data_IF_376259241006
#
_entry.id   IF_376259241006
#
_cell.length_a   1.000
_cell.length_b   1.000
_cell.length_c   1.000
_cell.angle_alpha   90.00
_cell.angle_beta   90.00
_cell.angle_gamma   90.00
#
_symmetry.space_group_name_H-M   'P 1'
#
loop_
_entity.id
_entity.type
_entity.pdbx_description
1 polymer ?
#
# COMPACT_ATOMS: atom_id res chain seq x y z
N UNK A 1 -6.27 -9.02 -22.56
CA UNK A 1 -6.37 -8.41 -20.88
C UNK A 1 -6.80 -9.14 -19.59
N UNK A 2 -6.34 -10.37 -19.40
CA UNK A 2 -7.13 -10.93 -18.34
C UNK A 2 -7.78 -9.87 -16.90
N UNK A 3 -9.04 -9.60 -17.10
CA UNK A 3 -9.40 -8.80 -15.61
C UNK A 3 -9.66 -9.74 -14.81
N UNK A 4 -9.68 -9.51 -13.76
CA UNK A 4 -10.06 -10.77 -12.38
C UNK A 4 -11.27 -9.74 -12.25
N UNK A 5 -11.27 -8.42 -12.13
CA UNK A 5 -12.20 -8.03 -11.18
C UNK A 5 -12.59 -6.42 -12.21
N UNK A 6 -13.85 -6.13 -12.64
CA UNK A 6 -14.16 -5.39 -13.88
C UNK A 6 -12.91 -3.78 -14.17
N UNK A 7 -12.40 -4.04 -15.19
CA UNK A 7 -11.89 -2.57 -15.56
C UNK A 7 -9.83 -2.76 -14.41
N UNK A 8 -10.18 -3.90 -13.74
CA UNK A 8 -8.72 -4.45 -13.34
C UNK A 8 -7.88 -5.23 -13.75
N UNK A 9 -6.71 -4.79 -14.52
CA UNK A 9 -5.97 -5.99 -14.81
C UNK A 9 -5.18 -6.96 -13.88
N UNK A 10 -4.64 -8.02 -14.35
CA UNK A 10 -4.50 -9.35 -13.40
C UNK A 10 -2.99 -8.80 -12.78
N UNK A 11 -2.09 -7.78 -13.45
CA UNK A 11 -0.78 -7.27 -12.83
C UNK A 11 -1.18 -6.70 -11.59
N UNK A 12 -2.15 -5.36 -11.59
CA UNK A 12 -2.50 -4.44 -10.69
C UNK A 12 -3.21 -5.25 -9.55
N UNK A 13 -3.86 -6.45 -9.83
CA UNK A 13 -4.41 -7.30 -8.86
C UNK A 13 -3.21 -7.75 -7.91
N UNK A 14 -2.22 -8.26 -8.34
CA UNK A 14 -0.68 -8.86 -8.16
C UNK A 14 -0.09 -8.13 -7.36
N UNK A 15 0.17 -6.68 -7.85
CA UNK A 15 0.85 -5.85 -7.22
C UNK A 15 0.32 -5.39 -6.06
N UNK A 16 -0.92 -5.08 -6.15
CA UNK A 16 -1.69 -4.49 -4.78
C UNK A 16 -1.74 -5.91 -3.70
N UNK A 17 -2.34 -6.86 -4.10
CA UNK A 17 -1.65 -8.14 -3.21
C UNK A 17 -0.27 -8.30 -2.42
N UNK A 18 0.74 -7.72 -3.31
CA UNK A 18 1.81 -8.15 -2.73
C UNK A 18 2.34 -6.89 -1.67
N UNK A 19 1.97 -5.50 -2.12
CA UNK A 19 2.16 -4.10 -1.12
C UNK A 19 1.46 -4.26 0.03
N UNK A 20 0.23 -4.52 -0.03
CA UNK A 20 -0.61 -4.94 1.00
C UNK A 20 -0.04 -6.16 2.36
N UNK A 21 0.39 -7.43 2.04
CA UNK A 21 1.27 -8.29 2.29
C UNK A 21 2.38 -7.47 2.89
N UNK A 22 3.39 -6.66 2.03
CA UNK A 22 4.89 -6.03 2.46
C UNK A 22 4.12 -4.78 4.20
N UNK A 23 3.09 -4.42 3.39
CA UNK A 23 2.63 -3.33 4.92
C UNK A 23 2.88 -4.04 6.12
N UNK A 24 1.81 -5.05 5.81
CA UNK A 24 1.18 -5.73 7.36
C UNK A 24 2.58 -6.29 7.80
N UNK A 25 3.52 -6.64 7.34
CA UNK A 25 4.73 -7.60 7.72
C UNK A 25 5.37 -6.72 8.14
N UNK A 26 5.94 -5.61 7.73
CA UNK A 26 6.55 -3.91 8.42
C UNK A 26 5.68 -3.39 9.08
N UNK A 27 4.53 -3.57 9.39
CA UNK A 27 3.34 -3.09 10.90
C UNK A 27 3.31 -4.06 11.56
N UNK A 28 3.68 -5.26 11.52
CA UNK A 28 3.64 -6.55 12.71
C UNK A 28 4.88 -5.95 13.55
N UNK A 29 6.32 -6.28 12.30
CA UNK A 29 7.80 -5.93 12.90
C UNK A 29 7.88 -4.79 14.09
N UNK A 30 7.82 -3.95 13.55
CA UNK A 30 7.75 -2.48 13.80
C UNK A 30 7.32 -1.93 15.06
N UNK A 31 6.21 -2.45 15.16
CA UNK A 31 4.61 -1.80 16.04
C UNK A 31 3.74 -2.78 16.51
N UNK A 32 4.38 -4.18 16.07
CA UNK A 32 2.61 -5.30 16.90
C UNK A 32 1.03 -4.58 16.59
N UNK A 33 1.18 -3.85 15.68
CA UNK A 33 -0.23 -3.12 15.46
C UNK A 33 -0.98 -3.51 13.98
N UNK A 34 -1.87 -3.85 14.42
CA UNK A 34 -3.15 -4.32 13.06
C UNK A 34 -3.23 -2.84 12.93
N UNK A 35 -4.02 -3.12 11.78
CA UNK A 35 -4.55 -2.07 11.15
C UNK A 35 -5.46 -2.57 9.89
N UNK A 36 -6.39 -1.06 10.08
CA UNK A 36 -8.29 -1.56 9.46
C UNK A 36 -7.49 -1.57 8.25
N UNK A 37 -8.94 -1.70 7.11
CA UNK A 37 -8.72 -1.51 5.69
C UNK A 37 -8.37 0.00 4.99
N UNK A 38 -9.24 0.78 5.68
CA UNK A 38 -8.85 2.03 5.14
C UNK A 38 -7.37 2.34 5.59
N UNK A 39 -6.65 2.23 6.40
CA UNK A 39 -4.79 2.46 6.94
C UNK A 39 -4.00 1.55 6.00
N UNK A 40 -5.00 0.64 5.45
CA UNK A 40 -4.16 -0.28 4.35
C UNK A 40 -4.80 0.88 2.69
N UNK A 41 -5.28 0.99 2.57
CA UNK A 41 -5.16 2.32 1.57
C UNK A 41 -4.68 3.38 1.13
N UNK A 42 -4.63 3.88 2.79
CA UNK A 42 -3.96 4.84 2.63
C UNK A 42 -2.34 5.05 2.57
N UNK A 43 -2.02 3.68 3.18
CA UNK A 43 -0.45 3.31 3.31
C UNK A 43 -0.28 2.58 1.81
N UNK A 44 -1.00 2.31 1.79
CA UNK A 44 -1.00 1.20 -0.50
C UNK A 44 -0.72 2.77 -1.02
N UNK A 45 -1.27 3.44 -0.96
CA UNK A 45 -0.76 5.00 -1.64
C UNK A 45 0.45 5.19 -2.05
N UNK A 46 1.37 5.73 -0.80
CA UNK A 46 2.64 5.91 -0.66
C UNK A 46 3.32 4.91 -1.27
N UNK A 47 2.76 3.50 -1.36
CA UNK A 47 4.05 2.62 -1.92
C UNK A 47 3.48 2.40 -3.70
N UNK A 48 2.25 2.61 -3.66
CA UNK A 48 1.89 2.72 -5.38
C UNK A 48 2.90 4.40 -5.84
N UNK A 49 2.87 5.21 -5.80
CA UNK A 49 3.80 6.45 -5.86
C UNK A 49 4.69 6.77 -4.56
N UNK A 50 6.11 5.91 -4.77
CA UNK A 50 7.12 6.72 -3.86
C UNK A 50 8.03 7.77 -4.11
N UNK A 51 7.19 8.98 -5.31
CA UNK A 51 7.64 9.69 -5.00
C UNK A 51 7.17 11.01 -4.33
N UNK A 52 6.53 10.43 -3.92
CA UNK A 52 5.59 11.70 -2.86
C UNK A 52 5.81 11.67 -1.85
N UNK A 53 6.64 10.31 -1.45
CA UNK A 53 7.21 10.59 0.10
C UNK A 53 8.38 11.46 0.19
N UNK A 54 8.86 11.68 -0.85
CA UNK A 54 9.79 13.13 -0.84
C UNK A 54 9.07 14.55 -0.94
N UNK A 55 9.87 15.47 0.03
CA UNK A 55 9.44 16.84 -0.39
C UNK A 55 10.06 17.97 -1.61
N UNK A 56 11.28 16.79 -1.91
CA UNK A 56 11.49 17.61 -3.54
C UNK A 56 10.74 16.96 -4.32
N UNK A 57 9.65 16.68 -5.22
CA UNK A 57 8.61 16.26 -6.29
C UNK A 57 9.36 16.05 -7.53
N UNK A 58 10.39 15.63 -8.30
CA UNK A 58 10.80 16.15 -9.21
C UNK A 58 9.49 15.58 -10.55
N UNK A 59 8.59 16.63 -10.98
CA UNK A 59 7.63 16.90 -11.75
C UNK A 59 8.32 16.10 -13.29
N UNK A 60 9.08 15.24 -12.93
CA UNK A 60 9.59 15.17 -15.23
C UNK A 60 8.53 14.16 -15.83
N UNK A 61 7.60 13.87 -15.59
CA UNK A 61 7.00 12.89 -16.40
C UNK A 61 5.31 12.97 -15.99
N UNK A 62 4.82 13.23 -17.78
CA UNK A 62 3.34 13.60 -17.03
C UNK A 62 2.57 12.38 -16.93
N UNK A 63 2.75 11.02 -17.33
CA UNK A 63 2.10 10.04 -16.87
C UNK A 63 2.02 9.63 -15.41
N UNK A 64 3.10 10.12 -14.77
CA UNK A 64 3.21 9.82 -13.46
C UNK A 64 2.66 10.72 -12.56
N UNK A 65 2.53 12.07 -13.48
CA UNK A 65 1.47 13.40 -13.23
C UNK A 65 -0.02 12.83 -13.02
N UNK A 66 -0.51 12.53 -14.28
CA UNK A 66 -1.63 11.54 -14.26
C UNK A 66 -2.11 10.97 -13.85
N UNK A 67 -1.06 9.87 -13.06
CA UNK A 67 -1.96 8.73 -12.55
C UNK A 67 -2.11 9.21 -10.99
N UNK A 68 -1.14 10.05 -10.51
CA UNK A 68 -1.98 10.94 -9.23
C UNK A 68 -3.19 11.48 -9.22
N UNK A 69 -3.33 12.07 -9.97
CA UNK A 69 -4.66 12.93 -9.72
C UNK A 69 -5.92 12.23 -9.80
N UNK A 70 -5.67 10.97 -11.03
CA UNK A 70 -6.87 10.16 -11.03
C UNK A 70 -6.73 8.81 -10.19
N UNK A 71 -5.89 8.95 -9.20
CA UNK A 71 -6.18 7.65 -8.21
C UNK A 71 -7.15 7.88 -7.28
N UNK A 72 -8.24 6.41 -7.02
CA UNK A 72 -9.15 6.78 -6.14
C UNK A 72 -9.22 5.03 -5.62
N UNK A 73 -9.33 5.11 -4.24
CA UNK A 73 -9.20 3.71 -3.79
C UNK A 73 -10.25 2.91 -4.37
N UNK A 74 -10.21 2.03 -4.94
CA UNK A 74 -10.85 0.97 -5.45
C UNK A 74 -11.36 0.05 -4.42
N UNK A 75 -12.10 0.21 -3.47
CA UNK A 75 -12.52 -0.96 -2.75
C UNK A 75 -12.61 -2.50 -3.40
N UNK A 76 -13.48 -2.63 -4.33
CA UNK A 76 -13.47 -3.65 -4.92
C UNK A 76 -12.23 -4.64 -4.85
N UNK A 77 -11.52 -3.81 -5.26
CA UNK A 77 -9.97 -4.68 -5.36
C UNK A 77 -9.76 -4.74 -3.93
N UNK A 78 -9.34 -3.79 -2.96
CA UNK A 78 -9.17 -3.85 -1.73
C UNK A 78 -9.77 -5.38 -1.36
N UNK A 79 -10.98 -5.63 -1.20
CA UNK A 79 -11.89 -6.54 -0.52
C UNK A 79 -11.02 -7.77 -1.26
N UNK A 80 -11.23 -8.02 -2.85
CA UNK A 80 -10.83 -9.42 -3.61
C UNK A 80 -9.50 -9.53 -2.71
N UNK A 81 -8.39 -8.31 -2.46
CA UNK A 81 -7.12 -8.85 -2.48
C UNK A 81 -6.90 -9.37 -0.87
N UNK A 82 -7.73 -8.14 -0.04
CA UNK A 82 -7.91 -9.09 1.27
C UNK A 82 -8.43 -10.55 1.79
N UNK A 83 -9.54 -10.60 0.87
CA UNK A 83 -10.35 -12.02 1.09
C UNK A 83 -9.17 -12.99 0.30
N UNK A 84 -8.21 -12.98 -0.66
CA UNK A 84 -7.32 -13.76 -1.04
C UNK A 84 -6.35 -14.08 -0.19
N UNK A 85 -5.89 -12.96 0.58
CA UNK A 85 -4.61 -12.96 1.52
C UNK A 85 -4.69 -13.76 2.62
N UNK A 86 -6.64 -13.92 3.26
CA UNK A 86 -7.29 -14.48 3.96
C UNK A 86 -7.40 -15.76 3.93
N UNK A 87 -7.45 -16.31 2.53
CA UNK A 87 -8.48 -17.35 2.26
C UNK A 87 -6.68 -18.00 2.29
N UNK A 88 -5.73 -17.57 1.74
CA UNK A 88 -4.44 -18.24 1.68
C UNK A 88 -3.61 -18.28 2.90
N UNK A 89 -4.39 -17.69 4.32
CA UNK A 89 -4.20 -17.57 5.53
C UNK A 89 -2.54 -17.01 5.50
N UNK A 90 -2.00 -15.52 4.65
CA UNK A 90 -1.44 -14.95 4.76
C UNK A 90 -1.38 -13.76 6.10
N UNK A 91 -2.44 -13.63 6.00
CA UNK A 91 -2.97 -12.47 7.26
C UNK A 91 -4.28 -12.82 7.46
N UNK A 92 -4.30 -12.73 8.76
CA UNK A 92 -5.84 -12.53 9.48
C UNK A 92 -6.64 -11.59 9.61
N UNK A 93 -7.45 -11.42 10.21
CA UNK A 93 -8.81 -10.79 10.59
C UNK A 93 -9.36 -10.85 11.79
N UNK A 94 -8.75 -9.66 12.89
CA UNK A 94 -9.97 -9.85 13.93
C UNK A 94 -11.06 -9.22 14.35
N UNK A 95 -12.06 -9.77 14.27
CA UNK A 95 -13.51 -9.13 14.06
C UNK A 95 -13.99 -8.80 14.79
N UNK A 96 -13.06 -8.37 16.21
CA UNK A 96 -13.88 -7.66 17.31
C UNK A 96 -13.72 -6.38 16.71
N UNK A 97 -12.61 -6.01 15.94
CA UNK A 97 -12.09 -4.59 15.59
C UNK A 97 -11.73 -4.25 14.36
N UNK A 98 -12.06 -5.41 13.60
CA UNK A 98 -11.86 -5.53 12.37
C UNK A 98 -11.04 -4.47 11.57
N UNK A 99 -9.43 -5.38 12.09
CA UNK A 99 -7.97 -5.08 11.93
C UNK A 99 -7.22 -6.14 11.75
N UNK A 100 -6.40 -6.32 10.56
CA UNK A 100 -5.83 -7.28 10.10
C UNK A 100 -4.05 -7.28 10.18
N UNK A 101 -3.64 -8.50 10.44
CA UNK A 101 -2.90 -8.67 10.86
C UNK A 101 -1.85 -9.80 10.28
N UNK A 102 -0.29 -9.33 9.59
CA UNK A 102 0.32 -11.15 9.40
C UNK A 102 0.28 -12.22 9.89
N UNK A 103 0.44 -13.29 9.13
CA UNK A 103 0.42 -14.80 10.15
C UNK A 103 2.07 -15.32 9.36
N UNK A 104 2.79 -16.14 10.37
CA UNK A 104 4.20 -16.39 10.28
C UNK A 104 4.37 -17.18 8.40
N UNK A 105 3.07 -17.26 8.04
CA UNK A 105 3.36 -17.59 6.62
C UNK A 105 3.25 -16.41 5.66
N UNK A 106 2.28 -15.36 6.05
CA UNK A 106 2.93 -14.56 5.67
C UNK A 106 4.20 -13.24 5.59
N UNK A 107 4.79 -13.95 6.73
CA UNK A 107 6.34 -13.35 6.99
C UNK A 107 7.39 -13.73 5.78
N UNK A 108 6.78 -15.68 5.95
CA UNK A 108 7.33 -16.33 4.72
C UNK A 108 7.11 -15.74 3.40
N UNK A 109 5.98 -15.39 3.27
CA UNK A 109 5.29 -15.10 1.37
C UNK A 109 6.14 -13.86 1.27
N UNK A 110 6.31 -12.80 2.30
CA UNK A 110 7.18 -11.92 1.83
C UNK A 110 8.92 -11.43 2.14
N UNK A 111 9.34 -12.52 3.15
CA UNK A 111 10.33 -12.70 2.52
C UNK A 111 10.83 -13.35 1.22
N UNK A 112 10.15 -14.19 0.65
CA UNK A 112 10.02 -14.81 -0.60
C UNK A 112 9.98 -13.89 -1.70
N UNK A 113 9.02 -13.04 -1.74
CA UNK A 113 8.87 -11.76 -2.58
C UNK A 113 10.15 -10.94 -2.43
N UNK A 114 11.09 -10.48 -1.27
CA UNK A 114 12.04 -9.83 -1.28
C UNK A 114 13.53 -10.78 -2.00
N UNK A 115 13.69 -11.89 -1.79
CA UNK A 115 14.25 -12.60 -2.35
C UNK A 115 14.42 -12.65 -3.84
N UNK A 116 13.66 -12.00 -4.80
CA UNK A 116 13.50 -11.91 -6.04
C UNK A 116 14.72 -11.31 -6.92
N UNK A 117 15.98 -11.70 -7.51
CA UNK A 117 16.62 -11.02 -8.62
C UNK A 117 16.16 -9.94 -9.30
N UNK A 118 17.14 -8.83 -8.77
CA UNK A 118 16.87 -7.68 -9.70
C UNK A 118 16.30 -6.98 -9.37
N UNK A 119 15.61 -7.12 -8.15
CA UNK A 119 14.46 -6.09 -7.64
C UNK A 119 15.13 -4.75 -6.61
N UNK A 120 15.05 -3.79 -7.15
CA UNK A 120 15.97 -2.69 -6.05
C UNK A 120 14.31 -2.60 -4.64
N UNK A 121 14.84 -3.40 -4.00
CA UNK A 121 13.65 -3.46 -2.84
C UNK A 121 14.11 -1.92 -1.67
N UNK A 122 15.28 -0.81 -2.05
CA UNK A 122 15.55 0.11 -1.32
C UNK A 122 14.55 0.82 -1.18
N UNK A 123 13.74 1.45 -2.39
CA UNK A 123 13.10 2.44 -2.44
C UNK A 123 11.19 1.77 -1.56
N UNK A 124 11.20 0.72 -2.09
CA UNK A 124 10.19 0.26 -1.23
C UNK A 124 10.37 0.37 0.60
N UNK A 125 11.58 0.01 1.03
CA UNK A 125 12.01 -0.13 2.47
C UNK A 125 11.76 1.86 2.76
N UNK A 126 12.49 2.70 1.96
CA UNK A 126 12.44 3.96 2.48
C UNK A 126 10.54 4.50 2.26
N UNK A 127 10.01 3.88 1.27
CA UNK A 127 8.73 4.11 1.23
C UNK A 127 7.69 3.85 2.52
N UNK A 128 7.87 2.52 3.34
CA UNK A 128 7.67 1.89 4.41
C UNK A 128 8.02 2.73 5.49
N UNK A 129 9.15 3.15 5.81
CA UNK A 129 9.94 3.88 6.75
C UNK A 129 8.85 5.33 6.93
N UNK A 130 8.68 6.33 5.57
CA UNK A 130 8.18 7.10 5.27
C UNK A 130 6.59 7.13 6.31
N UNK A 131 5.79 6.01 5.75
CA UNK A 131 4.20 5.20 6.18
C UNK A 131 4.73 5.41 7.73
N UNK A 132 5.73 4.00 8.36
CA UNK A 132 5.34 4.03 9.55
C UNK A 132 5.94 5.23 10.38
N UNK A 133 6.65 6.11 10.14
CA UNK A 133 6.74 6.99 10.91
C UNK A 133 5.92 8.58 10.67
N UNK A 134 5.34 8.42 9.17
CA UNK A 134 4.61 9.76 9.26
C UNK A 134 2.89 9.56 8.84
N UNK A 135 2.70 8.30 8.34
CA UNK A 135 1.23 7.78 7.69
C UNK A 135 0.40 7.18 8.95
N UNK A 136 1.14 6.16 9.74
CA UNK A 136 0.41 4.82 10.21
C UNK A 136 -0.22 5.84 11.57
N UNK A 137 0.34 6.44 12.43
CA UNK A 137 0.01 7.15 13.55
C UNK A 137 -1.25 8.51 13.72
N UNK A 138 -1.35 9.03 12.00
CA UNK A 138 -2.58 9.84 11.63
C UNK A 138 -4.02 8.94 11.56
N UNK A 139 -4.96 9.74 12.05
CA UNK A 139 -6.18 9.01 11.97
C UNK A 139 -6.49 8.99 10.29
N UNK A 140 -7.10 7.88 9.42
CA UNK A 140 -7.80 8.09 8.27
C UNK A 140 -8.09 9.36 7.73
N UNK A 141 -8.56 10.19 8.06
CA UNK A 141 -8.62 11.77 7.89
C UNK A 141 -7.62 12.33 7.31
N UNK A 142 -7.11 12.42 8.93
CA UNK A 142 -5.66 12.87 8.34
C UNK A 142 -4.68 12.71 7.47
N UNK A 143 -4.76 11.43 7.57
CA UNK A 143 -3.84 10.72 5.96
C UNK A 143 -4.30 10.84 5.12
N UNK A 144 -5.96 11.33 4.81
CA UNK A 144 -6.41 11.77 3.51
C UNK A 144 -6.24 13.34 2.87
N UNK A 145 -6.16 13.92 4.02
CA UNK A 145 -5.41 15.33 4.02
C UNK A 145 -4.12 15.52 3.56
N UNK A 146 -3.04 14.54 4.07
CA UNK A 146 -2.08 14.49 3.39
C UNK A 146 -1.84 14.33 2.02
N UNK A 147 -2.63 13.18 1.94
CA UNK A 147 -2.73 12.89 0.38
C UNK A 147 -2.82 13.85 -0.57
N UNK A 148 -3.81 14.30 -0.28
CA UNK A 148 -4.42 15.72 -1.00
C UNK A 148 -3.45 17.04 -1.14
N UNK A 149 -3.58 17.11 -0.17
CA UNK A 149 -1.89 18.03 0.23
C UNK A 149 -0.89 18.33 -0.67
N UNK A 150 -0.37 16.78 -0.53
CA UNK A 150 0.64 16.16 -1.98
C UNK A 150 0.61 16.19 -2.97
N UNK A 151 -0.62 15.98 -3.11
CA UNK A 151 -1.14 16.16 -4.72
C UNK A 151 -1.45 17.64 -4.96
N UNK A 152 -1.78 18.54 -3.97
CA UNK A 152 -2.23 20.31 -4.08
C UNK A 152 -0.93 20.83 -4.79
N UNK A 153 0.31 20.13 -3.58
CA UNK A 153 1.44 20.84 -4.32
C UNK A 153 2.22 20.48 -5.92
N UNK A 154 1.64 19.47 -6.48
CA UNK A 154 1.84 18.85 -7.56
C UNK A 154 1.25 20.09 -8.94
N UNK A 155 -0.02 20.13 -8.21
CA UNK A 155 -1.00 21.09 -9.34
C UNK A 155 -0.41 22.65 -9.18
N UNK A 156 0.59 23.07 -8.21
CA UNK A 156 0.78 24.68 -8.20
C UNK A 156 2.25 24.76 -8.90
N UNK A 157 2.83 23.14 -9.19
CA UNK A 157 3.83 23.70 -10.12
C UNK A 157 3.80 22.81 -11.29
#
# INVERSE_FOLDING_TARGET
MLEIIENISFQEYCLTRNRVAILLNILGKEHKKDTTQEKLIISDFFLKFPELISDEIELGRFDVKYSYFHWKPNYKLYNAVLADLLARNIITLNSLNNRYFITDKGEKFVIELFSEEGIDWSKILQSCDFIVSKVLNKTVSAGQIMIQSKLDCIRGN
#
